data_IF_769956553550
#
_entry.id   IF_769956553550
#
_cell.length_a   1.000
_cell.length_b   1.000
_cell.length_c   1.000
_cell.angle_alpha   90.00
_cell.angle_beta   90.00
_cell.angle_gamma   90.00
#
_symmetry.space_group_name_H-M   'P 1'
#
loop_
_entity.id
_entity.type
_entity.pdbx_description
1 polymer ?
#
# COMPACT_ATOMS: atom_id res chain seq x y z
N UNK A 1 38.37 -2.46 -0.60
CA UNK A 1 36.81 -1.97 -0.79
C UNK A 1 36.60 -0.40 -0.93
N UNK A 2 35.50 -0.17 -1.96
CA UNK A 2 35.38 0.89 -2.17
C UNK A 2 34.20 1.57 -0.87
N UNK A 3 34.49 2.53 0.13
CA UNK A 3 33.37 2.64 1.34
C UNK A 3 32.37 3.24 0.35
N UNK A 4 32.08 3.81 -1.16
CA UNK A 4 31.08 4.67 -1.96
C UNK A 4 29.97 2.93 -2.14
N UNK A 5 30.53 1.95 -1.78
CA UNK A 5 29.46 0.61 -1.70
C UNK A 5 29.39 0.23 -0.88
N UNK A 6 30.11 0.40 0.15
CA UNK A 6 28.97 0.08 1.79
C UNK A 6 28.07 1.21 2.08
N UNK A 7 27.84 1.99 1.56
CA UNK A 7 26.91 2.91 1.81
C UNK A 7 26.25 3.14 0.89
N UNK A 8 25.88 2.02 0.02
CA UNK A 8 24.44 2.03 -0.88
C UNK A 8 23.13 1.71 0.25
N UNK A 9 22.37 2.92 0.27
CA UNK A 9 21.06 2.78 1.02
C UNK A 9 20.35 1.61 0.63
N UNK A 10 19.85 1.24 1.43
CA UNK A 10 18.58 0.12 1.99
C UNK A 10 17.23 0.94 1.23
N UNK A 11 16.97 -0.30 -0.08
CA UNK A 11 15.59 0.28 -0.67
C UNK A 11 14.53 0.08 0.02
N UNK A 12 13.38 1.13 0.25
CA UNK A 12 12.74 1.41 0.17
C UNK A 12 11.01 0.92 0.01
N UNK A 13 10.76 -0.10 0.60
CA UNK A 13 9.35 -0.66 0.85
C UNK A 13 8.01 0.44 1.36
N UNK A 14 7.85 0.69 0.48
CA UNK A 14 5.98 1.60 0.68
C UNK A 14 4.92 0.37 1.20
N UNK A 15 4.44 0.58 2.47
CA UNK A 15 3.45 -0.45 2.79
C UNK A 15 2.21 0.69 3.32
N UNK A 16 0.85 -0.31 2.58
CA UNK A 16 -0.45 0.92 2.28
C UNK A 16 -0.87 0.95 3.51
N UNK A 17 -0.89 1.83 4.56
CA UNK A 17 -1.83 1.73 5.66
C UNK A 17 -3.37 1.21 5.76
N UNK A 18 -3.92 0.76 6.45
CA UNK A 18 -5.72 1.06 6.56
C UNK A 18 -5.70 1.76 7.47
N UNK A 19 -7.22 2.04 7.09
CA UNK A 19 -8.09 3.30 8.36
C UNK A 19 -8.22 2.32 9.27
N UNK A 20 -8.18 2.76 10.52
CA UNK A 20 -8.30 2.06 11.72
C UNK A 20 -9.19 2.99 13.02
N UNK A 21 -10.22 2.76 13.43
CA UNK A 21 -10.58 3.05 14.58
C UNK A 21 -10.17 2.69 15.78
N UNK A 22 -9.66 3.12 16.83
CA UNK A 22 -8.87 2.58 17.99
C UNK A 22 -9.82 3.14 19.00
N UNK A 23 -9.65 1.86 19.74
CA UNK A 23 -11.35 1.94 20.75
C UNK A 23 -11.88 2.84 20.49
N UNK A 24 -12.61 2.65 19.03
CA UNK A 24 -13.64 3.28 18.66
C UNK A 24 -13.86 4.80 18.70
N UNK A 25 -12.95 5.41 19.04
CA UNK A 25 -12.55 7.04 19.02
C UNK A 25 -11.54 7.35 18.34
N UNK A 26 -10.44 7.03 17.92
CA UNK A 26 -8.89 7.23 17.53
C UNK A 26 -9.10 7.07 15.94
N UNK A 27 -9.07 7.62 14.97
CA UNK A 27 -9.21 7.67 13.91
C UNK A 27 -7.31 7.76 13.40
N UNK A 28 -6.72 6.81 12.93
CA UNK A 28 -5.33 5.96 12.60
C UNK A 28 -5.27 5.74 11.48
N UNK A 29 -4.03 5.69 10.93
CA UNK A 29 -3.99 4.75 9.38
C UNK A 29 -2.48 3.68 9.70
N UNK A 30 -2.46 2.35 9.78
CA UNK A 30 -2.19 1.76 10.75
C UNK A 30 -1.79 0.47 9.57
N UNK A 31 -0.36 -0.48 10.03
CA UNK A 31 -0.59 -1.31 9.58
C UNK A 31 0.49 -2.86 10.52
N UNK A 32 -0.14 -3.99 10.07
CA UNK A 32 0.34 -4.97 11.44
C UNK A 32 1.78 -5.02 11.44
N UNK A 33 2.67 -5.46 12.16
CA UNK A 33 4.08 -5.40 12.39
C UNK A 33 4.09 -6.37 11.67
N UNK A 34 3.64 -7.55 11.42
CA UNK A 34 3.75 -8.92 9.99
C UNK A 34 4.23 -8.11 8.38
N UNK A 35 3.84 -6.84 8.55
CA UNK A 35 4.33 -6.54 7.17
C UNK A 35 5.03 -5.91 7.43
N UNK A 36 5.79 -4.99 8.16
CA UNK A 36 6.81 -4.08 8.37
C UNK A 36 7.99 -5.36 8.79
N UNK A 37 8.10 -6.42 9.82
CA UNK A 37 9.22 -6.70 10.64
C UNK A 37 9.73 -7.96 9.27
N UNK A 38 9.43 -8.53 8.74
CA UNK A 38 9.86 -9.24 7.70
C UNK A 38 10.92 -8.15 6.49
N UNK A 39 10.42 -7.39 6.38
CA UNK A 39 10.92 -6.28 5.07
C UNK A 39 12.58 -5.79 5.76
N UNK A 40 12.24 -5.65 6.82
CA UNK A 40 13.27 -5.03 7.59
C UNK A 40 14.42 -6.36 8.25
N UNK A 41 14.13 -7.54 8.33
CA UNK A 41 14.65 -8.48 8.73
C UNK A 41 15.08 -9.60 8.01
N UNK A 42 14.25 -9.62 6.92
CA UNK A 42 14.82 -10.57 5.94
C UNK A 42 14.81 -10.46 4.25
N UNK A 43 14.43 -8.76 4.19
CA UNK A 43 14.84 -8.24 3.50
C UNK A 43 15.87 -7.34 3.18
N UNK A 44 16.02 -6.88 4.52
CA UNK A 44 17.14 -5.65 4.77
C UNK A 44 16.97 -4.54 3.82
N UNK A 45 15.45 -3.88 4.16
CA UNK A 45 15.21 -2.96 3.21
C UNK A 45 14.08 -1.86 4.51
N UNK A 46 13.75 -0.66 4.13
CA UNK A 46 13.61 -0.02 5.09
C UNK A 46 12.18 -0.16 4.66
N UNK A 47 11.10 -0.17 5.78
CA UNK A 47 9.68 -0.30 5.71
C UNK A 47 8.96 1.22 6.00
N UNK A 48 8.06 1.58 5.03
CA UNK A 48 7.68 3.04 5.03
C UNK A 48 6.56 2.92 4.84
N UNK A 49 5.97 3.14 5.73
CA UNK A 49 4.37 3.28 6.05
C UNK A 49 3.39 4.85 5.30
N UNK A 50 2.87 4.13 4.70
CA UNK A 50 2.27 5.00 3.35
C UNK A 50 0.53 5.36 3.70
N UNK A 51 0.39 6.22 4.13
CA UNK A 51 -1.11 6.57 4.58
C UNK A 51 -2.04 6.54 3.07
N UNK A 52 -3.34 5.58 3.27
CA UNK A 52 -4.37 5.23 2.47
C UNK A 52 -4.95 6.69 2.25
N UNK A 53 -4.23 7.98 2.51
CA UNK A 53 -5.04 9.06 2.28
C UNK A 53 -4.82 9.75 0.98
N UNK A 54 -5.51 10.13 -0.05
CA UNK A 54 -5.54 10.79 -1.66
C UNK A 54 -4.70 11.86 -1.09
N UNK A 55 -4.98 12.58 -0.75
CA UNK A 55 -4.20 13.96 0.03
C UNK A 55 -2.78 14.01 -0.02
N UNK A 56 -2.49 12.86 0.80
CA UNK A 56 -0.89 13.33 1.84
C UNK A 56 -0.17 13.05 0.03
N UNK A 57 0.15 12.00 -0.75
CA UNK A 57 0.94 12.34 -1.67
C UNK A 57 0.58 12.10 -3.41
N UNK A 58 0.83 12.51 -4.32
CA UNK A 58 0.65 11.93 -5.70
C UNK A 58 1.01 10.92 -6.21
N UNK A 59 0.21 10.27 -6.71
CA UNK A 59 1.10 8.69 -7.18
C UNK A 59 2.37 8.46 -7.49
N UNK A 60 2.92 9.68 -8.77
CA UNK A 60 4.45 10.22 -8.77
C UNK A 60 4.80 10.24 -7.34
N UNK A 61 4.86 10.91 -6.67
CA UNK A 61 5.40 11.48 -5.51
C UNK A 61 5.98 9.78 -4.59
N UNK A 62 4.89 9.35 -4.58
CA UNK A 62 5.17 7.89 -3.73
C UNK A 62 6.19 7.14 -4.53
N UNK A 63 6.08 7.08 -6.56
CA UNK A 63 6.69 6.09 -6.88
C UNK A 63 8.70 6.57 -6.81
N UNK A 64 8.34 8.04 -6.64
CA UNK A 64 9.76 8.05 -6.36
C UNK A 64 10.58 8.33 -5.15
N UNK A 65 9.59 8.03 -3.85
CA UNK A 65 10.49 7.56 -2.94
C UNK A 65 10.56 6.52 -3.12
N UNK A 66 9.85 5.51 -2.88
CA UNK A 66 9.54 4.16 -3.10
C UNK A 66 10.21 3.12 -4.03
N UNK A 67 11.10 2.61 -4.05
CA UNK A 67 11.63 1.34 -4.56
C UNK A 67 10.67 0.33 -4.42
N UNK A 68 9.55 -0.11 -4.09
CA UNK A 68 8.80 -0.79 -4.30
C UNK A 68 7.70 -1.29 -3.26
N UNK A 69 6.29 -1.67 -3.30
CA UNK A 69 5.11 -1.28 -2.67
C UNK A 69 4.65 -3.03 -2.51
N UNK A 70 4.18 -3.17 -0.83
CA UNK A 70 3.11 -3.74 -0.86
C UNK A 70 2.01 -3.34 -0.27
N UNK A 71 0.92 -3.86 -1.35
CA UNK A 71 -0.55 -3.32 -0.69
C UNK A 71 -1.12 -4.57 -0.13
N UNK A 72 -1.45 -4.53 1.01
CA UNK A 72 -1.81 -5.20 2.21
C UNK A 72 -3.19 -5.38 2.04
N UNK A 73 -3.59 -6.61 2.75
CA UNK A 73 -5.15 -7.19 3.11
C UNK A 73 -5.54 -5.81 3.94
N UNK A 74 -7.04 -5.93 4.18
CA UNK A 74 -7.82 -4.92 5.01
C UNK A 74 -9.19 -5.56 4.89
N UNK A 75 -10.07 -5.61 5.82
CA UNK A 75 -11.76 -5.55 5.93
C UNK A 75 -12.31 -5.45 5.10
N UNK A 76 -12.53 -3.81 4.72
CA UNK A 76 -13.05 -3.19 3.80
C UNK A 76 -13.05 -3.39 2.38
N UNK A 77 -14.07 -4.01 1.60
CA UNK A 77 -13.87 -4.08 0.15
C UNK A 77 -13.34 -3.19 -0.26
N UNK A 78 -12.78 -3.63 -1.87
CA UNK A 78 -12.50 -2.47 -2.65
C UNK A 78 -14.30 -2.07 -3.35
N UNK A 79 -14.08 -0.80 -3.68
CA UNK A 79 -15.55 -0.05 -3.98
C UNK A 79 -15.59 -0.58 -5.21
N UNK A 80 -17.29 -1.50 -5.67
CA UNK A 80 -17.27 -1.65 -6.93
C UNK A 80 -17.37 -0.56 -8.13
N UNK A 81 -17.17 0.66 -7.99
CA UNK A 81 -17.45 1.86 -8.93
C UNK A 81 -16.20 1.71 -9.69
N UNK A 82 -14.83 1.40 -9.08
CA UNK A 82 -13.65 0.71 -9.53
C UNK A 82 -13.67 -0.20 -10.72
N UNK A 83 -14.86 -1.63 -10.69
CA UNK A 83 -14.64 -2.59 -11.78
C UNK A 83 -16.15 -3.04 -11.96
N UNK A 84 -16.99 -1.24 -12.36
CA UNK A 84 -18.03 -1.01 -13.24
C UNK A 84 -19.22 -1.57 -12.50
N UNK A 85 -19.38 -2.14 -11.08
CA UNK A 85 -20.10 -2.49 -10.56
C UNK A 85 -21.14 -1.72 -9.47
N UNK A 86 -22.49 -1.71 -9.50
CA UNK A 86 -23.18 -0.72 -8.00
C UNK A 86 -22.27 -1.25 -6.39
N UNK A 87 -22.64 -0.51 -5.75
CA UNK A 87 -22.75 -1.25 -4.17
C UNK A 87 -23.95 -1.40 -3.67
N UNK A 88 -23.77 -2.74 -3.09
CA UNK A 88 -24.84 -3.13 -2.47
C UNK A 88 -24.45 -3.63 -0.64
N UNK A 89 -25.45 -3.79 -0.28
CA UNK A 89 -25.66 -3.98 1.37
C UNK A 89 -24.42 -5.08 1.75
N UNK A 90 -24.23 -6.36 0.66
CA UNK A 90 -23.61 -7.23 0.47
C UNK A 90 -22.25 -7.05 0.49
N UNK A 91 -21.38 -6.51 0.22
CA UNK A 91 -20.42 -5.41 -0.03
C UNK A 91 -19.45 -5.11 0.92
N UNK A 92 -20.83 -4.77 2.15
CA UNK A 92 -19.89 -4.44 3.73
C UNK A 92 -19.64 -2.65 3.26
N UNK A 93 -18.51 -2.55 4.38
CA UNK A 93 -17.58 -1.55 4.40
C UNK A 93 -16.83 -1.35 2.84
N UNK A 94 -16.25 -0.59 2.85
CA UNK A 94 -15.56 0.40 2.04
C UNK A 94 -14.32 1.46 2.77
N UNK A 95 -13.15 1.44 1.86
CA UNK A 95 -12.26 2.36 2.40
C UNK A 95 -11.70 2.86 1.02
N UNK A 96 -12.65 4.28 0.91
CA UNK A 96 -12.31 4.87 -0.63
C UNK A 96 -11.64 5.55 -0.94
N UNK A 97 -10.93 5.82 0.20
CA UNK A 97 -9.46 6.93 0.41
C UNK A 97 -8.45 6.12 -0.18
N UNK A 98 -8.45 5.10 0.40
CA UNK A 98 -7.49 3.73 0.31
C UNK A 98 -7.43 3.31 -0.97
N UNK A 99 -8.66 3.10 -1.80
CA UNK A 99 -8.57 2.26 -3.21
C UNK A 99 -8.22 3.84 -4.05
N UNK A 100 -8.50 4.95 -4.14
CA UNK A 100 -7.78 6.31 -4.29
C UNK A 100 -6.53 6.32 -4.44
N UNK A 101 -5.64 6.13 -3.58
CA UNK A 101 -4.29 5.98 -3.52
C UNK A 101 -3.69 4.77 -4.50
N UNK A 102 -4.00 3.87 -3.94
CA UNK A 102 -3.96 2.25 -4.62
C UNK A 102 -3.95 2.20 -5.48
N UNK A 103 -4.84 2.47 -5.99
CA UNK A 103 -5.48 1.69 -7.68
C UNK A 103 -4.95 2.43 -8.85
N UNK A 104 -4.56 3.80 -9.03
CA UNK A 104 -3.52 4.44 -9.42
C UNK A 104 -2.24 3.93 -9.24
N UNK A 105 -1.56 3.60 -8.27
CA UNK A 105 -0.47 3.52 -7.71
C UNK A 105 -0.01 2.07 -8.53
N UNK A 106 -0.88 1.07 -7.92
CA UNK A 106 -0.69 -0.19 -8.67
C UNK A 106 -0.17 -0.25 -10.37
N UNK A 107 -1.54 0.40 -10.74
CA UNK A 107 -1.38 0.64 -12.49
C UNK A 107 0.22 1.61 -12.83
N UNK A 108 0.27 2.10 -12.38
CA UNK A 108 2.09 3.21 -12.11
C UNK A 108 2.85 1.90 -12.40
N UNK A 109 2.79 1.27 -11.06
CA UNK A 109 3.83 0.36 -10.88
C UNK A 109 3.71 -0.78 -12.02
N UNK A 110 3.04 -0.98 -12.65
CA UNK A 110 2.92 -2.12 -13.53
C UNK A 110 3.33 -1.65 -14.92
N UNK A 111 2.75 -0.26 -15.04
CA UNK A 111 3.53 0.41 -16.38
C UNK A 111 5.17 0.94 -16.56
N UNK A 112 5.33 1.20 -15.19
CA UNK A 112 7.10 1.38 -15.57
C UNK A 112 7.97 -0.27 -14.44
N UNK A 113 7.09 -1.16 -14.28
CA UNK A 113 7.71 -2.29 -13.88
C UNK A 113 8.53 -1.94 -12.43
N UNK A 114 7.76 -1.05 -11.57
CA UNK A 114 8.38 -1.22 -10.19
C UNK A 114 7.73 -2.57 -9.85
N UNK A 115 8.76 -2.89 -9.00
CA UNK A 115 8.23 -4.27 -7.89
C UNK A 115 7.02 -3.96 -6.88
N UNK A 116 5.85 -4.80 -6.88
CA UNK A 116 4.54 -4.63 -6.02
C UNK A 116 4.16 -6.56 -5.58
N UNK A 117 4.06 -6.29 -4.28
CA UNK A 117 3.70 -7.49 -3.61
C UNK A 117 1.84 -7.49 -3.57
N UNK A 118 1.35 -8.00 -3.82
CA UNK A 118 -0.77 -7.76 -3.56
C UNK A 118 -1.08 -8.74 -2.45
N UNK A 119 -1.41 -8.56 -1.30
CA UNK A 119 -1.69 -9.56 -0.29
C UNK A 119 -3.53 -9.73 -0.16
N UNK A 120 -4.15 -10.45 -0.42
CA UNK A 120 -5.44 -10.35 -0.13
C UNK A 120 -6.34 -9.26 -0.71
N UNK A 121 -6.79 -8.39 0.01
CA UNK A 121 -7.35 -7.29 -0.98
C UNK A 121 -6.30 -6.68 -2.22
N UNK A 122 -4.96 -6.81 -2.21
CA UNK A 122 -4.54 -5.94 -2.84
C UNK A 122 -3.78 -6.67 -4.34
N UNK A 123 -4.03 -8.25 -3.97
CA UNK A 123 -4.10 -8.99 -5.14
C UNK A 123 -5.13 -9.06 -5.85
N UNK A 124 -6.24 -8.91 -5.18
CA UNK A 124 -7.92 -8.53 -5.85
C UNK A 124 -7.78 -7.49 -6.52
N UNK A 125 -7.24 -6.15 -6.21
CA UNK A 125 -7.09 -5.07 -6.82
C UNK A 125 -6.13 -5.09 -8.25
N UNK A 126 -5.33 -6.01 -8.05
CA UNK A 126 -3.93 -6.07 -9.52
C UNK A 126 -5.10 -6.67 -10.30
N UNK A 127 -5.77 -8.09 -10.23
CA UNK A 127 -6.06 -9.32 -11.02
C UNK A 127 -7.22 -8.29 -11.38
N UNK A 128 -8.02 -7.16 -10.81
CA UNK A 128 -8.93 -6.44 -11.45
C UNK A 128 -8.32 -5.38 -12.92
#
# INVERSE_FOLDING_TARGET
MNDALENILKPVVGIIGNSHLINDTYPAQTTGLMNIEPIMEICNAISLVVPGVPKNATTEELINICDGFIFTGGRPNVHPKFYGQKATKEHGEFDLGRDQVVIPLIKECERIGKPILGICRGLYIYLR
#
